data_IF_006096160227
#
_entry.id   IF_006096160227
#
_cell.length_a   1.000
_cell.length_b   1.000
_cell.length_c   1.000
_cell.angle_alpha   90.00
_cell.angle_beta   90.00
_cell.angle_gamma   90.00
#
_symmetry.space_group_name_H-M   'P 1'
#
loop_
_entity.id
_entity.type
_entity.pdbx_description
1 polymer ?
#
# COMPACT_ATOMS: atom_id res chain seq x y z
N UNK A 1 -12.33 1.72 7.78
CA UNK A 1 -10.86 3.04 8.57
C UNK A 1 -9.34 1.90 8.71
N UNK A 2 -8.88 2.20 8.05
CA UNK A 2 -7.23 2.35 7.75
C UNK A 2 -6.42 3.11 8.63
N UNK A 3 -6.02 2.92 9.58
CA UNK A 3 -5.30 3.37 10.42
C UNK A 3 -3.92 3.48 9.95
N UNK A 4 -3.06 4.63 9.81
CA UNK A 4 -1.93 4.94 9.21
C UNK A 4 -0.83 5.09 9.85
N UNK A 5 0.49 4.07 9.70
CA UNK A 5 1.21 4.15 10.68
C UNK A 5 2.45 4.85 9.96
N UNK A 6 3.38 5.77 10.87
CA UNK A 6 4.48 6.36 10.26
C UNK A 6 6.12 6.13 10.97
N UNK A 7 7.27 5.26 10.72
CA UNK A 7 8.14 4.89 11.34
C UNK A 7 9.16 5.94 11.37
N UNK A 8 9.47 6.55 12.59
CA UNK A 8 10.97 7.47 12.65
C UNK A 8 12.13 6.88 12.73
N UNK A 9 13.13 7.03 11.65
CA UNK A 9 14.76 6.83 12.52
C UNK A 9 15.00 7.75 13.41
N UNK A 10 15.82 7.60 14.25
CA UNK A 10 16.20 8.37 15.73
C UNK A 10 16.93 7.77 16.92
N UNK A 11 18.13 8.33 17.06
CA UNK A 11 18.31 7.90 18.22
C UNK A 11 17.78 8.29 19.57
N UNK A 12 17.51 7.40 20.35
CA UNK A 12 16.95 8.35 21.80
C UNK A 12 18.06 7.90 22.89
N UNK A 13 18.05 9.14 23.66
CA UNK A 13 18.87 9.16 25.06
C UNK A 13 17.95 8.19 26.20
N UNK A 14 17.60 7.44 26.15
CA UNK A 14 17.23 6.83 27.91
C UNK A 14 15.99 7.65 28.57
N UNK A 15 14.81 7.24 28.00
CA UNK A 15 14.32 6.32 29.14
C UNK A 15 12.63 6.01 29.25
N UNK A 16 12.53 4.63 29.07
CA UNK A 16 11.39 3.83 29.08
C UNK A 16 9.93 3.68 28.35
N UNK A 17 10.31 4.88 27.08
CA UNK A 17 8.82 4.90 26.20
C UNK A 17 9.12 4.85 25.18
N UNK A 18 8.40 3.47 24.47
CA UNK A 18 7.87 2.98 23.04
C UNK A 18 6.95 4.38 23.04
N UNK A 19 7.26 5.37 22.60
CA UNK A 19 6.58 6.93 22.64
C UNK A 19 5.88 6.65 21.11
N UNK A 20 4.44 6.35 21.62
CA UNK A 20 3.17 6.14 20.53
C UNK A 20 3.00 7.87 20.26
N UNK A 21 3.21 8.64 19.30
CA UNK A 21 2.67 10.27 19.08
C UNK A 21 1.53 9.82 17.89
N UNK A 22 0.61 10.12 18.54
CA UNK A 22 -0.84 10.63 17.55
C UNK A 22 -0.18 11.65 16.98
N UNK A 23 -0.65 12.19 15.98
CA UNK A 23 -1.05 13.57 15.01
C UNK A 23 -2.01 14.14 14.74
N UNK A 24 -2.54 15.25 15.34
CA UNK A 24 -3.48 15.68 15.17
C UNK A 24 -4.67 15.10 13.65
N UNK A 25 -3.63 14.97 12.53
CA UNK A 25 -4.54 14.54 10.99
C UNK A 25 -4.57 13.11 11.01
N UNK A 26 -4.14 12.38 12.12
CA UNK A 26 -4.50 10.99 11.97
C UNK A 26 -3.59 9.98 12.17
N UNK A 27 -2.21 10.28 11.79
CA UNK A 27 -0.82 9.40 12.14
C UNK A 27 -0.36 9.38 13.41
N UNK A 28 -0.31 7.56 13.09
CA UNK A 28 0.54 6.95 14.32
C UNK A 28 2.10 7.03 14.43
N UNK A 29 2.47 7.52 14.96
CA UNK A 29 4.23 7.79 15.35
C UNK A 29 4.69 6.33 16.00
N UNK A 30 5.83 6.09 15.58
CA UNK A 30 6.50 4.73 16.65
C UNK A 30 8.14 5.26 15.81
N UNK A 31 8.52 5.56 17.32
CA UNK A 31 10.05 5.68 17.24
C UNK A 31 10.47 4.77 17.52
N UNK A 32 11.43 3.49 17.12
CA UNK A 32 12.23 3.06 17.18
C UNK A 32 13.58 3.04 17.69
N UNK A 33 14.20 2.03 18.77
CA UNK A 33 15.69 2.46 19.34
C UNK A 33 16.52 1.93 18.52
N UNK A 34 16.08 0.61 17.48
CA UNK A 34 17.00 -0.29 16.23
C UNK A 34 16.06 -0.13 15.13
N UNK A 35 17.07 0.26 14.15
CA UNK A 35 16.60 -0.24 12.88
C UNK A 35 16.10 -1.44 12.44
N UNK A 36 16.77 -2.44 13.43
CA UNK A 36 16.33 -4.10 13.46
C UNK A 36 15.03 -4.58 14.02
N UNK A 37 14.57 -4.11 14.76
CA UNK A 37 12.94 -3.75 15.45
C UNK A 37 12.29 -3.16 14.15
N UNK A 38 12.33 -2.28 14.02
CA UNK A 38 11.33 -1.51 13.11
C UNK A 38 11.28 -2.49 11.79
N UNK A 39 13.02 -2.86 11.29
CA UNK A 39 12.60 -3.92 10.20
C UNK A 39 11.90 -5.07 10.56
N UNK A 40 11.94 -5.62 11.67
CA UNK A 40 11.13 -7.03 12.09
C UNK A 40 9.82 -6.59 11.78
N UNK A 41 9.54 -5.41 12.42
CA UNK A 41 7.73 -4.95 12.47
C UNK A 41 7.12 -4.70 10.76
N UNK A 42 7.84 -3.84 9.82
CA UNK A 42 7.74 -3.58 8.84
C UNK A 42 7.52 -5.14 8.37
N UNK A 43 8.68 -5.88 8.32
CA UNK A 43 8.55 -7.24 7.62
C UNK A 43 7.18 -8.46 8.49
N UNK A 44 6.96 -8.32 9.57
CA UNK A 44 6.10 -9.19 10.40
C UNK A 44 4.54 -9.54 9.33
N UNK A 45 4.04 -8.22 8.66
CA UNK A 45 3.15 -8.43 8.38
C UNK A 45 2.14 -7.56 8.15
N UNK A 46 0.92 -7.51 8.23
CA UNK A 46 0.00 -7.10 8.01
C UNK A 46 -0.85 -7.42 9.17
N UNK A 47 -0.67 -5.60 10.08
CA UNK A 47 -1.84 -5.69 11.59
C UNK A 47 -2.55 -5.32 11.35
N UNK A 48 -3.33 -6.00 12.44
CA UNK A 48 -4.81 -5.20 12.62
C UNK A 48 -5.03 -4.87 14.07
N UNK A 49 -5.73 -3.58 14.03
CA UNK A 49 -6.36 -3.11 15.30
C UNK A 49 -7.54 -2.74 15.40
N UNK A 50 -8.39 -3.60 16.31
CA UNK A 50 -10.08 -3.58 16.23
C UNK A 50 -10.48 -4.30 14.87
N UNK A 51 -9.31 -5.34 13.88
CA UNK A 51 -10.19 -5.63 12.75
C UNK A 51 -10.17 -4.87 11.67
N UNK A 52 -8.94 -3.71 12.07
CA UNK A 52 -8.82 -2.82 11.26
C UNK A 52 -7.47 -2.95 9.96
N UNK A 53 -7.01 -3.23 9.03
CA UNK A 53 -5.39 -3.51 8.93
C UNK A 53 -5.11 -2.08 8.71
N UNK A 54 -3.95 -2.03 9.42
CA UNK A 54 -2.65 -1.48 9.41
C UNK A 54 -1.62 -1.02 8.33
N UNK A 55 -1.61 0.02 7.54
CA UNK A 55 -0.83 0.37 6.99
C UNK A 55 0.81 0.91 7.58
N UNK A 56 1.74 -0.16 7.92
CA UNK A 56 3.11 0.48 8.34
C UNK A 56 4.08 0.86 7.19
N UNK A 57 4.62 2.07 7.11
CA UNK A 57 5.62 3.31 6.06
C UNK A 57 6.79 3.60 6.79
N UNK A 58 7.77 3.51 6.34
CA UNK A 58 8.89 4.09 6.95
C UNK A 58 8.86 5.32 6.19
N UNK A 59 9.13 6.13 8.11
CA UNK A 59 9.02 7.97 7.43
C UNK A 59 10.09 7.93 6.57
N UNK A 60 10.27 8.77 6.06
CA UNK A 60 10.92 9.31 4.87
C UNK A 60 11.72 10.49 5.58
N UNK A 61 13.25 11.01 4.88
CA UNK A 61 14.15 11.92 5.92
C UNK A 61 12.83 13.53 5.17
N UNK A 62 13.02 14.28 5.92
CA UNK A 62 12.21 15.57 5.86
C UNK A 62 10.45 14.93 5.69
N UNK A 63 9.92 14.31 6.00
CA UNK A 63 8.36 13.98 5.66
C UNK A 63 7.49 14.58 6.21
N UNK A 64 6.51 15.58 5.66
CA UNK A 64 5.78 16.74 6.11
C UNK A 64 4.29 15.80 6.06
N UNK A 65 3.87 15.98 7.58
CA UNK A 65 2.09 15.30 7.66
C UNK A 65 1.35 16.41 6.71
N UNK A 66 1.51 15.85 5.33
CA UNK A 66 -0.22 16.53 4.49
C UNK A 66 -1.40 16.28 4.41
N UNK A 67 -2.28 16.94 4.60
CA UNK A 67 -3.95 16.07 4.73
C UNK A 67 -3.90 14.95 3.70
N UNK A 68 -3.21 15.31 2.43
CA UNK A 68 -2.94 14.99 0.95
C UNK A 68 -2.96 13.08 1.31
N UNK A 69 -2.06 12.82 2.20
CA UNK A 69 -1.65 11.74 2.47
C UNK A 69 -2.42 10.67 3.45
N UNK A 70 -3.69 11.14 3.60
CA UNK A 70 -4.91 10.66 4.54
C UNK A 70 -6.04 9.91 3.52
N UNK A 71 -5.67 10.52 2.04
CA UNK A 71 -6.59 9.82 1.77
C UNK A 71 -6.15 8.52 1.27
N UNK A 72 -4.56 8.25 1.14
CA UNK A 72 -3.95 7.11 0.48
C UNK A 72 -3.91 5.69 1.29
N UNK A 73 -4.70 5.13 0.41
CA UNK A 73 -5.41 3.91 0.62
C UNK A 73 -4.89 2.30 0.33
N UNK A 74 -4.10 1.87 1.07
CA UNK A 74 -3.53 -0.05 0.29
C UNK A 74 -4.77 -0.49 -0.19
N UNK A 75 -5.28 -0.84 -1.41
CA UNK A 75 -5.99 -1.26 -2.29
C UNK A 75 -5.66 -2.49 -2.88
N UNK A 76 -5.70 -4.32 -2.42
CA UNK A 76 -5.67 -5.34 -3.77
C UNK A 76 -6.43 -4.89 -4.76
N UNK A 77 -5.55 -4.94 -5.91
CA UNK A 77 -5.99 -4.93 -6.80
C UNK A 77 -5.74 -6.27 -7.87
N UNK A 78 -7.08 -6.78 -8.31
CA UNK A 78 -6.75 -8.23 -8.59
C UNK A 78 -6.70 -7.83 -10.54
N UNK A 79 -6.22 -8.69 -11.27
CA UNK A 79 -5.79 -8.24 -12.81
C UNK A 79 -6.00 -9.75 -13.29
N UNK A 80 -7.69 -9.66 -13.28
CA UNK A 80 -7.69 -11.15 -13.90
C UNK A 80 -7.50 -11.38 -15.43
N UNK A 81 -7.40 -12.67 -15.75
CA UNK A 81 -6.90 -13.66 -17.38
C UNK A 81 -5.94 -12.18 -17.91
N UNK A 82 -4.80 -12.04 -16.84
CA UNK A 82 -3.57 -11.62 -17.53
C UNK A 82 -2.43 -12.91 -17.77
N UNK A 83 -1.76 -12.60 -18.67
CA UNK A 83 -1.35 -13.68 -19.06
C UNK A 83 0.03 -13.68 -18.40
N UNK A 84 0.87 -14.93 -17.92
CA UNK A 84 1.54 -15.55 -16.99
C UNK A 84 2.61 -14.89 -17.44
N UNK A 85 3.38 -14.54 -18.83
CA UNK A 85 4.39 -14.28 -19.24
C UNK A 85 4.69 -12.75 -18.61
N UNK A 86 3.29 -11.86 -18.13
CA UNK A 86 3.64 -10.60 -17.21
C UNK A 86 3.26 -10.50 -15.80
N UNK A 87 3.57 -12.01 -15.19
CA UNK A 87 3.35 -12.01 -13.68
C UNK A 87 4.76 -12.54 -13.13
N UNK A 88 5.55 -11.90 -13.88
CA UNK A 88 7.00 -11.22 -12.81
C UNK A 88 6.83 -10.06 -12.58
N UNK A 89 7.89 -9.71 -11.68
CA UNK A 89 7.77 -8.46 -10.80
C UNK A 89 7.90 -7.49 -10.92
N UNK A 90 8.39 -7.04 -12.22
CA UNK A 90 8.68 -5.75 -13.08
C UNK A 90 7.69 -5.52 -13.85
N UNK A 91 6.87 -6.47 -14.10
CA UNK A 91 5.80 -6.13 -14.91
C UNK A 91 4.62 -5.37 -14.09
N UNK A 92 4.23 -6.64 -13.29
CA UNK A 92 3.20 -6.20 -12.10
C UNK A 92 3.33 -4.82 -11.97
N UNK A 93 4.46 -4.63 -11.02
CA UNK A 93 4.99 -3.12 -10.85
C UNK A 93 4.96 -2.43 -11.76
N UNK A 94 5.15 -2.17 -12.94
CA UNK A 94 4.84 -1.50 -14.08
C UNK A 94 2.99 -1.04 -14.18
N UNK A 95 2.51 -2.41 -14.18
CA UNK A 95 0.94 -2.21 -13.74
C UNK A 95 0.84 -1.15 -12.59
N UNK A 96 1.27 -1.78 -11.51
CA UNK A 96 0.45 -1.17 -10.16
C UNK A 96 1.09 0.38 -10.00
N UNK A 97 1.94 0.70 -10.67
CA UNK A 97 2.45 2.59 -10.96
C UNK A 97 1.32 2.85 -11.38
N UNK A 98 0.73 2.64 -12.62
CA UNK A 98 -0.41 2.88 -13.32
C UNK A 98 -1.50 3.27 -12.39
N UNK A 99 -2.45 2.23 -11.19
CA UNK A 99 -3.21 2.56 -10.24
C UNK A 99 -2.56 3.05 -9.27
N UNK A 100 -1.41 3.12 -8.90
CA UNK A 100 -0.92 4.18 -7.52
C UNK A 100 0.58 3.80 -7.42
N UNK A 101 0.24 3.56 -6.03
CA UNK A 101 1.88 3.31 -5.21
C UNK A 101 2.21 1.98 -4.76
N UNK A 102 2.63 0.86 -5.86
CA UNK A 102 3.13 -0.23 -5.47
C UNK A 102 3.66 -0.72 -4.46
N UNK A 103 3.10 -1.44 -3.14
CA UNK A 103 3.62 -1.72 -1.98
C UNK A 103 3.83 -3.34 -1.95
N UNK A 104 3.02 -4.58 -2.77
CA UNK A 104 3.34 -5.99 -2.87
C UNK A 104 2.76 -6.50 -4.00
N UNK A 105 3.17 -8.16 -3.70
CA UNK A 105 2.43 -8.83 -4.38
C UNK A 105 2.16 -9.56 -3.52
N UNK A 106 0.64 -10.91 -3.88
CA UNK A 106 0.48 -12.13 -3.00
C UNK A 106 1.46 -12.97 -3.08
N UNK A 107 1.76 -13.93 -2.04
CA UNK A 107 2.59 -15.35 -2.19
C UNK A 107 2.07 -16.11 -3.20
N UNK A 108 0.70 -16.21 -4.07
CA UNK A 108 0.65 -17.15 -4.82
C UNK A 108 0.71 -16.28 -6.06
N UNK A 109 0.72 -15.16 -6.54
CA UNK A 109 1.01 -14.62 -7.76
C UNK A 109 2.60 -14.62 -7.77
N UNK A 110 3.17 -14.51 -6.64
CA UNK A 110 4.74 -14.43 -6.60
C UNK A 110 5.42 -15.71 -6.91
N UNK A 111 4.19 -17.13 -6.58
CA UNK A 111 4.84 -18.30 -6.66
C UNK A 111 4.39 -19.09 -8.09
N UNK A 112 3.78 -17.92 -8.71
CA UNK A 112 2.35 -18.94 -9.38
C UNK A 112 1.70 -19.97 -9.90
N UNK A 113 1.29 -19.94 -7.85
CA UNK A 113 0.43 -21.38 -7.61
C UNK A 113 -0.74 -21.21 -7.81
N UNK A 114 -1.73 -20.11 -8.13
CA UNK A 114 -2.79 -19.61 -8.64
C UNK A 114 -2.78 -19.29 -10.13
N UNK A 115 -3.23 -19.60 -10.99
CA UNK A 115 -2.93 -19.09 -12.46
C UNK A 115 -4.15 -18.12 -12.92
N UNK A 116 -5.15 -17.97 -12.12
CA UNK A 116 -6.63 -17.36 -12.25
C UNK A 116 -6.39 -16.08 -12.35
N UNK A 117 -5.85 -15.25 -11.62
CA UNK A 117 -5.17 -14.00 -11.65
C UNK A 117 -4.17 -13.40 -10.77
N UNK A 118 -3.47 -12.31 -11.39
CA UNK A 118 -2.83 -11.87 -10.88
C UNK A 118 -2.94 -10.74 -9.13
N UNK A 119 -2.58 -10.76 -8.46
CA UNK A 119 -2.64 -9.63 -7.43
C UNK A 119 -1.48 -8.98 -6.59
N UNK A 120 -1.89 -7.26 -7.03
CA UNK A 120 -1.22 -6.61 -5.98
C UNK A 120 -1.85 -5.77 -5.34
N UNK A 121 -0.89 -5.12 -3.90
CA UNK A 121 -1.54 -4.46 -3.21
C UNK A 121 -0.82 -2.86 -3.77
N UNK A 122 -1.70 -1.80 -4.10
CA UNK A 122 -1.20 -0.80 -4.53
C UNK A 122 -1.50 0.13 -3.36
N UNK A 123 -0.90 1.12 -2.97
CA UNK A 123 -1.57 2.30 -2.64
C UNK A 123 -2.30 3.24 -3.40
N UNK A 124 -3.81 3.92 -3.39
CA UNK A 124 -4.47 4.29 -4.29
C UNK A 124 -4.88 5.90 -3.43
N UNK A 125 -5.01 7.02 -4.27
CA UNK A 125 -5.80 7.73 -3.39
C UNK A 125 -7.28 7.85 -3.67
N UNK A 126 -8.00 7.36 -2.09
CA UNK A 126 -9.28 7.45 -2.43
C UNK A 126 -10.08 8.68 -2.63
N UNK A 127 -9.61 9.75 -2.49
CA UNK A 127 -10.22 11.08 -2.83
C UNK A 127 -10.15 11.04 -4.05
N UNK A 128 -9.79 10.34 -5.11
CA UNK A 128 -9.30 10.56 -6.80
C UNK A 128 -10.71 9.31 -7.25
N UNK A 129 -11.13 9.28 -8.38
CA UNK A 129 -11.57 7.85 -9.08
C UNK A 129 -10.38 6.74 -9.23
N UNK A 130 -10.80 5.80 -8.62
CA UNK A 130 -9.99 4.81 -9.04
C UNK A 130 -9.92 4.45 -10.81
N UNK A 131 -8.69 3.40 -10.92
CA UNK A 131 -8.51 3.29 -12.40
C UNK A 131 -9.14 1.79 -12.65
N UNK A 132 -10.36 1.80 -13.37
CA UNK A 132 -10.78 0.41 -13.97
C UNK A 132 -10.08 -0.31 -14.84
N UNK A 133 -9.05 0.05 -15.46
CA UNK A 133 -8.39 -0.32 -16.78
C UNK A 133 -6.96 0.00 -16.88
N UNK A 134 -5.96 -0.94 -17.54
CA UNK A 134 -4.59 -0.17 -18.13
C UNK A 134 -4.34 -0.49 -19.24
N UNK A 135 -4.08 0.18 -19.97
CA UNK A 135 -3.48 -0.16 -21.34
C UNK A 135 -1.99 -0.49 -21.59
N UNK A 136 -1.23 -1.25 -22.30
CA UNK A 136 -0.12 -1.43 -22.30
C UNK A 136 0.28 -2.48 -23.43
N UNK A 137 0.91 -2.44 -24.24
CA UNK A 137 1.87 -3.28 -25.55
C UNK A 137 2.69 -4.70 -24.81
N UNK A 138 1.63 -5.30 -25.29
CA UNK A 138 2.50 -7.09 -25.09
C UNK A 138 3.67 -7.16 -25.57
N UNK A 139 4.76 -8.76 -25.45
CA UNK A 139 5.88 -8.55 -26.25
C UNK A 139 5.76 -8.93 -27.73
N UNK A 140 4.73 -9.37 -27.73
CA UNK A 140 3.85 -9.61 -29.56
C UNK A 140 3.48 -8.36 -30.01
N UNK A 141 3.81 -7.26 -29.67
CA UNK A 141 3.23 -5.97 -30.25
C UNK A 141 1.58 -5.60 -30.10
N UNK A 142 0.93 -6.93 -29.56
CA UNK A 142 -0.50 -6.21 -29.29
C UNK A 142 -1.26 -5.62 -27.80
N UNK A 143 -1.98 -4.57 -28.54
CA UNK A 143 -2.27 -3.63 -27.31
C UNK A 143 -3.63 -3.83 -26.18
N UNK A 144 -2.89 -4.46 -25.40
CA UNK A 144 -4.21 -5.13 -24.07
C UNK A 144 -4.67 -4.24 -23.37
N UNK A 145 -6.18 -3.90 -22.94
CA UNK A 145 -6.67 -3.14 -21.89
C UNK A 145 -6.86 -4.04 -20.94
N UNK A 146 -6.04 -4.37 -20.10
CA UNK A 146 -5.99 -4.83 -18.99
C UNK A 146 -7.26 -4.59 -18.02
N UNK A 147 -8.15 -5.59 -17.71
CA UNK A 147 -9.38 -4.43 -16.61
C UNK A 147 -8.45 -4.83 -15.20
N UNK A 148 -8.75 -4.00 -13.90
CA UNK A 148 -8.75 -4.31 -12.54
C UNK A 148 -10.04 -4.48 -12.15
N UNK A 149 -9.78 -5.02 -11.37
CA UNK A 149 -10.80 -5.57 -10.33
C UNK A 149 -10.87 -5.54 -8.69
N UNK A 150 -11.06 -3.78 -7.92
CA UNK A 150 -10.50 -4.06 -6.50
C UNK A 150 -11.21 -4.92 -5.35
N UNK A 151 -10.78 -5.43 -4.31
CA UNK A 151 -11.43 -6.41 -3.47
C UNK A 151 -12.74 -5.39 -3.01
N UNK A 152 -12.03 -3.80 -2.38
CA UNK A 152 -12.68 -3.19 -1.79
C UNK A 152 -12.70 -1.69 -2.12
N UNK A 153 -13.64 -0.61 -2.47
CA UNK A 153 -13.32 0.62 -2.94
C UNK A 153 -13.64 1.30 -1.43
N UNK A 154 -12.50 1.79 -1.71
CA UNK A 154 -11.96 3.09 -0.32
C UNK A 154 -13.12 4.09 -0.45
N UNK A 155 -13.89 4.52 0.31
CA UNK A 155 -14.60 5.70 0.18
C UNK A 155 -13.86 6.67 0.91
N UNK A 156 -14.59 8.20 0.34
CA UNK A 156 -13.86 9.46 1.13
C UNK A 156 -14.78 10.41 0.98
N UNK A 157 -14.62 11.07 2.22
CA UNK A 157 -15.34 12.12 2.63
C UNK A 157 -14.87 13.57 2.70
N UNK A 158 -15.19 13.89 1.29
CA UNK A 158 -14.29 15.37 1.12
C UNK A 158 -14.76 16.23 2.26
N UNK A 159 -15.98 16.24 2.85
CA UNK A 159 -16.13 17.20 4.12
C UNK A 159 -15.42 16.85 5.48
N UNK A 160 -15.17 15.60 5.83
CA UNK A 160 -14.43 15.21 7.16
C UNK A 160 -12.81 14.84 6.58
N UNK A 161 -12.58 14.59 5.52
CA UNK A 161 -10.82 14.60 4.73
C UNK A 161 -10.88 13.29 5.18
N UNK A 162 -11.41 11.83 5.85
CA UNK A 162 -10.91 10.94 5.83
C UNK A 162 -11.64 10.00 4.74
N UNK A 163 -11.34 8.54 4.89
CA UNK A 163 -11.45 7.37 4.32
C UNK A 163 -12.54 6.18 5.47
N UNK A 164 -13.02 5.54 4.93
CA UNK A 164 -13.72 4.84 5.32
C UNK A 164 -13.66 3.53 5.12
#
# INVERSE_FOLDING_TARGET
MLTKFAVEDGPLTLETNDLIDLHDSGWLIFRFARAEDRQQILAGGPYFVYGRPLLLKTMPDCFEFKEDDISLTPVWATLPSLPLECWHPNALGKIGSRLGTPIAMDSLTMKMERVSYARILVEVDASKKLVDHVEFILPNGVIRKQPIVYEYTPKFCSACNRTF
#
